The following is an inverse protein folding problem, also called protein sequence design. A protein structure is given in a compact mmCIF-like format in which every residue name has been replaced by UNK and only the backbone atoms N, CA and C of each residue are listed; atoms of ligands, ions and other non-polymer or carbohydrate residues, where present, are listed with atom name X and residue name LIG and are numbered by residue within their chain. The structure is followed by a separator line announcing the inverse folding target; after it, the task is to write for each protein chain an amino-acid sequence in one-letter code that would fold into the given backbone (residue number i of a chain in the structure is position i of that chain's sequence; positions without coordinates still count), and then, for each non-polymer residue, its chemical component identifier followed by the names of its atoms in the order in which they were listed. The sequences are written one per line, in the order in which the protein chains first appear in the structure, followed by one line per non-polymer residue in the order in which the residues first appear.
data_IF_804717250535
#
_entry.id   IF_804717250535
#
_cell.length_a   1.000
_cell.length_b   1.000
_cell.length_c   1.000
_cell.angle_alpha   90.00
_cell.angle_beta   90.00
_cell.angle_gamma   90.00
#
_symmetry.space_group_name_H-M   'P 1'
#
loop_
_entity.id
_entity.type
_entity.pdbx_description
1 polymer ?
#
# COMPACT_ATOMS: atom_id res chain seq x y z
N UNK A 1 -17.51 24.14 7.20
CA UNK A 1 -18.22 22.80 7.37
C UNK A 1 -18.33 21.90 6.46
N UNK A 2 -18.32 22.25 4.97
CA UNK A 2 -19.22 21.44 3.32
C UNK A 2 -17.65 20.10 3.44
N UNK A 3 -16.48 20.60 3.08
CA UNK A 3 -15.16 19.52 3.32
C UNK A 3 -15.17 17.78 3.98
N UNK A 4 -15.49 18.66 5.08
CA UNK A 4 -15.68 16.93 6.22
C UNK A 4 -16.71 15.89 5.27
N UNK A 5 -17.66 16.63 4.83
CA UNK A 5 -18.94 15.38 4.57
C UNK A 5 -18.24 15.37 3.24
N UNK A 6 -17.51 15.61 2.10
CA UNK A 6 -16.55 14.91 1.18
C UNK A 6 -15.84 13.70 1.63
N UNK A 7 -14.75 13.85 2.61
CA UNK A 7 -14.21 12.78 3.28
C UNK A 7 -14.89 12.12 3.72
N UNK A 8 -15.66 12.10 4.94
CA UNK A 8 -16.95 11.11 5.21
C UNK A 8 -17.78 10.86 4.19
N UNK A 9 -17.99 10.92 3.23
CA UNK A 9 -18.77 10.83 1.61
C UNK A 9 -17.64 9.75 1.35
N UNK A 10 -16.75 9.84 0.81
CA UNK A 10 -15.68 8.90 0.53
C UNK A 10 -15.28 7.85 1.12
N UNK A 11 -15.34 8.26 2.45
CA UNK A 11 -14.59 7.65 3.42
C UNK A 11 -16.18 6.46 3.95
N UNK A 12 -17.57 6.70 4.06
CA UNK A 12 -18.80 6.14 4.24
C UNK A 12 -19.37 5.50 2.66
N UNK A 13 -19.09 6.09 1.46
CA UNK A 13 -18.65 5.28 0.10
C UNK A 13 -17.76 4.27 0.07
N UNK A 14 -16.61 4.46 0.75
CA UNK A 14 -15.74 3.13 0.94
C UNK A 14 -16.34 1.87 2.16
N UNK A 15 -16.67 3.19 3.16
CA UNK A 15 -16.95 1.98 4.53
C UNK A 15 -18.37 1.74 4.46
N UNK A 16 -19.38 2.20 4.11
CA UNK A 16 -20.94 2.05 3.74
C UNK A 16 -20.86 0.91 2.70
N UNK A 17 -19.74 1.00 1.59
CA UNK A 17 -19.52 0.51 0.41
C UNK A 17 -20.82 -0.60 0.41
N UNK A 18 -21.95 -0.82 -0.13
CA UNK A 18 -22.62 -1.33 -0.78
C UNK A 18 -21.88 -1.26 -2.03
N UNK A 19 -21.00 -2.58 -1.76
CA UNK A 19 -20.47 -3.09 -2.87
C UNK A 19 -21.99 -3.22 -3.88
N UNK A 20 -22.97 -3.75 -3.30
CA UNK A 20 -24.53 -3.21 -4.07
C UNK A 20 -24.76 -1.90 -4.74
N UNK A 21 -24.75 -0.97 -3.56
CA UNK A 21 -24.97 0.03 -4.07
C UNK A 21 -23.92 0.52 -5.56
N UNK A 22 -22.61 0.68 -4.90
CA UNK A 22 -21.69 0.76 -6.37
C UNK A 22 -21.92 -0.41 -7.60
N UNK A 23 -22.30 -1.26 -7.33
CA UNK A 23 -22.49 -2.11 -8.28
C UNK A 23 -23.53 -1.95 -8.92
N UNK A 24 -24.85 -1.86 -8.64
CA UNK A 24 -26.27 -1.58 -9.16
C UNK A 24 -26.17 -0.27 -9.51
N UNK A 25 -25.93 0.62 -8.84
CA UNK A 25 -25.92 2.42 -9.87
C UNK A 25 -25.31 2.62 -10.65
N UNK A 26 -23.39 2.32 -9.72
CA UNK A 26 -22.74 2.83 -11.13
C UNK A 26 -21.93 2.18 -11.96
N UNK A 27 -22.36 0.71 -11.99
CA UNK A 27 -21.48 -0.46 -12.10
C UNK A 27 -22.92 -0.50 -14.02
N UNK A 28 -24.40 -0.48 -13.70
CA UNK A 28 -24.85 -0.77 -14.84
C UNK A 28 -24.89 0.21 -16.05
N UNK A 29 -24.63 1.47 -15.54
CA UNK A 29 -24.25 2.65 -16.13
C UNK A 29 -23.11 2.55 -16.93
N UNK A 30 -21.99 2.15 -16.37
CA UNK A 30 -20.61 1.78 -17.08
C UNK A 30 -20.54 0.74 -17.72
N UNK A 31 -21.41 -0.48 -16.88
CA UNK A 31 -21.78 -1.76 -18.29
C UNK A 31 -22.53 -0.86 -19.84
N UNK A 32 -23.76 -0.43 -19.53
CA UNK A 32 -23.96 -0.10 -20.66
C UNK A 32 -23.23 0.91 -21.94
N UNK A 33 -22.35 1.63 -21.01
CA UNK A 33 -21.53 2.31 -22.04
C UNK A 33 -20.22 1.61 -22.66
N UNK A 34 -19.91 0.41 -22.17
CA UNK A 34 -18.59 -0.32 -22.43
C UNK A 34 -19.55 -1.24 -23.90
N UNK A 35 -20.84 -1.87 -23.08
CA UNK A 35 -21.35 -2.67 -23.98
C UNK A 35 -21.87 -2.16 -25.64
N UNK A 36 -21.93 -0.74 -25.39
CA UNK A 36 -21.66 0.05 -26.59
C UNK A 36 -21.11 0.23 -27.28
N UNK A 37 -19.76 0.08 -26.82
CA UNK A 37 -18.55 0.28 -27.47
C UNK A 37 -17.80 -0.79 -28.28
N UNK A 38 -18.05 -1.94 -27.98
CA UNK A 38 -17.55 -3.55 -28.63
C UNK A 38 -18.37 -4.76 -29.16
N UNK A 39 -18.54 -4.82 -29.87
CA UNK A 39 -18.96 -6.19 -30.54
C UNK A 39 -18.65 -7.55 -30.29
N UNK A 40 -17.59 -7.89 -30.12
CA UNK A 40 -17.21 -8.98 -29.68
C UNK A 40 -16.56 -9.08 -28.05
N UNK A 41 -16.45 -10.20 -27.70
CA UNK A 41 -16.07 -10.51 -26.37
C UNK A 41 -14.90 -10.65 -25.42
N UNK A 42 -13.92 -10.40 -26.71
CA UNK A 42 -12.63 -9.93 -26.25
C UNK A 42 -12.51 -8.58 -26.65
N UNK A 43 -13.27 -8.17 -27.09
CA UNK A 43 -13.07 -6.72 -27.85
C UNK A 43 -13.49 -5.88 -26.40
N UNK A 44 -14.87 -6.10 -25.94
CA UNK A 44 -15.48 -5.85 -24.49
C UNK A 44 -14.37 -5.80 -23.24
N UNK A 45 -13.60 -7.00 -23.10
CA UNK A 45 -13.12 -6.84 -21.83
C UNK A 45 -11.50 -5.99 -21.92
N UNK A 46 -11.21 -5.96 -23.78
CA UNK A 46 -10.08 -5.00 -23.09
C UNK A 46 -10.34 -3.19 -23.30
N UNK A 47 -11.76 -3.09 -23.77
CA UNK A 47 -12.11 -1.61 -23.66
C UNK A 47 -12.77 -1.59 -21.70
N UNK A 48 -13.07 -2.74 -21.32
CA UNK A 48 -13.57 -2.33 -20.01
C UNK A 48 -11.91 -1.99 -19.24
N UNK A 49 -11.15 -3.18 -19.57
CA UNK A 49 -9.67 -3.10 -18.96
C UNK A 49 -9.31 -1.32 -19.03
N UNK A 50 -9.46 -0.69 -20.20
CA UNK A 50 -8.36 0.53 -20.55
C UNK A 50 -9.65 1.63 -19.70
N UNK A 51 -10.98 1.09 -19.51
CA UNK A 51 -11.89 2.13 -19.40
C UNK A 51 -11.49 2.63 -17.08
N UNK A 52 -11.14 1.43 -16.62
CA UNK A 52 -11.49 1.23 -15.37
C UNK A 52 -9.98 1.92 -15.32
N UNK A 53 -8.78 1.37 -16.01
CA UNK A 53 -7.26 2.19 -15.73
C UNK A 53 -6.85 4.23 -16.05
N UNK A 54 -8.11 3.92 -16.89
CA UNK A 54 -8.51 5.32 -17.19
C UNK A 54 -8.99 6.42 -15.91
N UNK A 55 -9.89 5.56 -15.66
CA UNK A 55 -10.50 6.25 -14.22
C UNK A 55 -9.72 6.04 -12.87
N UNK A 56 -9.15 5.05 -13.10
CA UNK A 56 -7.85 5.22 -11.86
C UNK A 56 -7.23 5.98 -12.22
N UNK A 57 -6.44 6.86 -13.05
CA UNK A 57 -5.62 6.93 -13.77
C UNK A 57 -5.95 8.56 -13.42
N UNK A 58 -7.30 8.68 -13.80
CA UNK A 58 -7.81 10.31 -13.61
C UNK A 58 -8.30 10.11 -11.73
N UNK A 59 -8.52 9.66 -11.03
CA UNK A 59 -9.02 10.14 -9.90
C UNK A 59 -7.75 9.86 -9.22
N UNK A 60 -6.32 9.33 -9.61
CA UNK A 60 -5.09 9.43 -9.12
C UNK A 60 -4.90 10.50 -9.30
N UNK A 61 -4.79 11.54 -10.08
CA UNK A 61 -4.39 12.86 -10.64
C UNK A 61 -5.49 14.10 -9.95
N UNK A 62 -6.36 13.75 -10.07
CA UNK A 62 -7.71 14.41 -8.71
C UNK A 62 -6.74 14.32 -7.76
N UNK A 63 -6.44 13.50 -7.13
CA UNK A 63 -6.04 13.17 -5.84
C UNK A 63 -4.62 13.77 -4.95
N UNK A 64 -3.98 13.82 -6.58
CA UNK A 64 -2.56 14.50 -6.53
C UNK A 64 -2.97 16.03 -6.36
N UNK A 65 -3.76 16.83 -7.03
CA UNK A 65 -4.05 17.96 -7.58
C UNK A 65 -4.81 18.14 -5.94
N UNK A 66 -5.25 17.37 -5.22
CA UNK A 66 -6.08 18.17 -4.33
C UNK A 66 -5.20 18.14 -3.04
N UNK A 67 -4.43 17.00 -2.58
CA UNK A 67 -3.04 16.58 -2.02
C UNK A 67 -2.74 17.99 -2.09
N UNK A 68 -2.23 18.60 -3.37
CA UNK A 68 -1.39 19.72 -3.51
C UNK A 68 -2.16 21.13 -2.81
N UNK A 69 -3.34 21.17 -3.32
CA UNK A 69 -4.06 22.03 -2.47
C UNK A 69 -4.35 22.39 -1.15
N UNK A 70 -4.56 21.16 -0.91
CA UNK A 70 -4.96 21.45 0.77
C UNK A 70 -3.83 21.05 1.86
N UNK A 71 -3.92 21.61 2.90
CA UNK A 71 -3.15 21.43 4.22
C UNK A 71 -3.44 22.38 5.41
N UNK A 72 -2.55 22.25 6.58
CA UNK A 72 -2.96 22.61 7.50
C UNK A 72 -2.83 23.70 7.76
N UNK A 73 -1.62 24.22 7.07
CA UNK A 73 -1.30 26.04 7.15
C UNK A 73 -1.77 26.58 6.34
N UNK A 74 -2.51 26.36 4.71
CA UNK A 74 -3.26 27.10 4.24
C UNK A 74 -3.92 26.41 3.22
N UNK A 75 -4.93 26.64 2.94
CA UNK A 75 -5.83 25.93 1.24
C UNK A 75 -5.72 27.04 0.19
N UNK A 76 -4.89 26.08 -0.90
CA UNK A 76 -4.96 27.03 -2.31
C UNK A 76 -5.75 26.35 -3.06
N UNK A 77 -6.06 27.35 -4.51
CA UNK A 77 -7.27 27.27 -5.44
C UNK A 77 -6.07 26.33 -6.29
N UNK A 78 -7.22 25.66 -6.79
CA UNK A 78 -6.11 24.80 -7.67
C UNK A 78 -5.28 25.13 -9.03
N UNK A 79 -5.48 26.25 -9.79
CA UNK A 79 -4.41 27.00 -10.36
C UNK A 79 -3.36 27.62 -9.49
N UNK A 80 -3.62 28.10 -8.24
CA UNK A 80 -2.51 28.51 -7.42
C UNK A 80 -1.46 27.51 -7.29
N UNK A 81 -2.16 26.41 -6.34
CA UNK A 81 -1.25 25.05 -6.23
C UNK A 81 -0.74 25.20 -7.66
N UNK A 82 -0.98 24.97 -8.72
CA UNK A 82 -0.42 24.17 -10.30
C UNK A 82 0.19 25.40 -10.18
N UNK A 83 -0.02 27.08 -10.43
CA UNK A 83 1.08 27.85 -10.46
C UNK A 83 2.26 27.98 -9.98
N UNK A 84 2.41 27.53 -8.66
CA UNK A 84 3.62 27.46 -7.85
C UNK A 84 3.99 26.20 -7.63
N UNK A 85 3.68 25.14 -7.98
CA UNK A 85 4.40 24.34 -8.74
C UNK A 85 5.44 24.36 -9.76
N UNK A 86 4.40 24.77 -11.03
CA UNK A 86 5.41 25.05 -12.44
C UNK A 86 6.36 26.04 -12.12
N UNK A 87 6.02 27.47 -11.04
CA UNK A 87 7.50 28.76 -10.93
C UNK A 87 8.23 27.60 -10.02
N UNK A 88 8.08 26.73 -9.25
CA UNK A 88 9.17 26.20 -8.40
C UNK A 88 9.91 25.55 -9.10
N UNK A 89 9.44 24.37 -10.20
CA UNK A 89 10.04 23.68 -11.00
C UNK A 89 11.08 24.85 -12.46
N UNK A 90 10.27 25.59 -12.66
CA UNK A 90 11.03 26.47 -13.16
C UNK A 90 12.47 27.02 -12.91
N UNK A 91 12.24 27.83 -11.64
CA UNK A 91 13.53 28.12 -10.62
C UNK A 91 14.81 27.06 -10.15
N UNK A 92 13.92 26.18 -10.54
CA UNK A 92 14.93 24.59 -9.85
C UNK A 92 14.77 24.37 -8.92
N UNK A 93 13.76 24.61 -7.87
CA UNK A 93 14.03 24.90 -6.36
C UNK A 93 15.01 25.92 -5.51
N UNK A 94 15.05 27.24 -6.40
CA UNK A 94 15.73 28.20 -5.83
C UNK A 94 15.42 29.49 -5.56
N UNK A 95 15.02 30.05 -4.36
CA UNK A 95 14.57 31.75 -4.68
C UNK A 95 12.64 31.47 -4.63
N UNK A 96 12.19 30.10 -3.71
CA UNK A 96 10.76 29.86 -3.82
C UNK A 96 10.02 31.49 -2.89
N UNK A 97 8.90 31.40 -3.63
CA UNK A 97 8.01 32.24 -2.42
C UNK A 97 7.79 30.96 -1.39
N UNK A 98 6.70 31.37 -0.31
CA UNK A 98 6.56 30.34 0.88
C UNK A 98 5.76 30.12 0.51
N UNK A 99 4.57 30.05 -0.61
CA UNK A 99 3.79 29.03 -1.56
C UNK A 99 4.42 27.79 -1.97
N UNK A 100 5.48 28.45 -3.22
CA UNK A 100 6.12 27.42 -3.44
C UNK A 100 6.92 26.86 -2.97
N UNK A 101 7.40 26.95 -1.55
CA UNK A 101 8.12 26.41 -1.28
C UNK A 101 7.39 25.21 -0.47
N UNK A 102 6.00 25.73 0.12
CA UNK A 102 5.08 24.79 0.89
C UNK A 102 4.66 23.57 -0.29
N UNK A 103 4.18 24.04 -1.64
CA UNK A 103 3.59 22.99 -2.58
C UNK A 103 5.08 22.20 -2.86
N UNK A 104 6.10 22.40 -3.38
CA UNK A 104 7.24 22.24 -3.72
C UNK A 104 8.05 21.02 -2.52
N UNK A 105 8.64 21.97 -1.89
CA UNK A 105 9.24 21.11 -0.76
C UNK A 105 8.63 20.19 0.00
N UNK A 106 7.06 20.65 0.91
CA UNK A 106 6.96 19.99 1.76
C UNK A 106 5.20 18.86 1.02
N UNK A 107 4.53 19.43 0.33
CA UNK A 107 3.44 18.40 -0.58
C UNK A 107 3.36 17.56 -1.42
N UNK A 108 4.46 17.97 -1.94
CA UNK A 108 4.78 16.96 -3.50
C UNK A 108 5.60 15.98 -3.29
N UNK A 109 6.81 16.06 -2.29
CA UNK A 109 7.43 15.05 -1.84
C UNK A 109 6.53 14.11 -1.32
N UNK A 110 6.12 14.15 -0.55
CA UNK A 110 4.80 13.65 0.40
C UNK A 110 3.67 12.98 -0.44
N UNK A 111 3.36 13.60 -1.11
CA UNK A 111 2.17 13.00 -1.98
C UNK A 111 3.02 12.14 -3.00
N UNK A 112 3.94 12.01 -3.70
CA UNK A 112 4.94 11.17 -4.54
C UNK A 112 5.10 9.76 -3.58
N UNK A 113 5.47 10.13 -2.37
CA UNK A 113 5.78 8.81 -1.47
C UNK A 113 4.89 8.17 -0.98
N UNK A 114 3.42 8.68 -0.78
CA UNK A 114 2.20 8.68 -0.14
C UNK A 114 1.17 7.34 -1.22
N UNK A 115 1.60 8.17 -2.82
CA UNK A 115 1.18 7.24 -3.84
C UNK A 115 2.10 6.41 -4.28
N UNK A 116 3.68 6.19 -4.16
CA UNK A 116 4.18 5.04 -4.45
C UNK A 116 4.52 4.08 -3.23
N UNK A 117 3.50 4.34 -2.17
CA UNK A 117 3.79 3.28 -0.68
C UNK A 117 1.99 2.47 -0.92
N UNK A 118 0.95 3.19 -1.38
CA UNK A 118 -0.33 2.84 -1.45
C UNK A 118 -0.27 2.20 -2.62
N UNK A 119 0.50 2.14 -3.51
CA UNK A 119 0.34 1.57 -4.83
C UNK A 119 1.55 0.53 -4.92
N UNK A 120 2.13 0.48 -3.87
CA UNK A 120 3.37 -0.95 -3.58
C UNK A 120 2.83 -2.20 -2.57
N UNK A 121 2.18 -1.25 -1.91
CA UNK A 121 1.56 -2.25 -0.35
C UNK A 121 0.10 -2.96 -1.26
N UNK A 122 -0.51 -2.61 -2.60
CA UNK A 122 -1.85 -3.11 -2.97
C UNK A 122 -1.31 -3.62 -3.78
N UNK A 123 -0.26 -3.67 -4.67
CA UNK A 123 0.31 -4.74 -5.67
C UNK A 123 0.61 -5.98 -4.45
N UNK A 124 1.74 -5.62 -3.46
CA UNK A 124 2.16 -6.95 -2.91
C UNK A 124 1.10 -7.60 -2.14
N UNK A 125 0.10 -6.54 -1.75
CA UNK A 125 -1.24 -7.57 -1.33
C UNK A 125 -1.80 -8.71 -2.20
N UNK A 126 -2.19 -7.97 -3.25
CA UNK A 126 -2.39 -8.23 -4.85
C UNK A 126 -1.54 -10.07 -5.00
N UNK A 127 -0.55 -9.68 -4.77
CA UNK A 127 0.51 -11.12 -5.02
C UNK A 127 0.10 -12.31 -3.92
N UNK A 128 0.10 -11.61 -2.91
CA UNK A 128 0.04 -12.70 -1.54
C UNK A 128 -1.50 -13.37 -1.89
N UNK A 129 -2.12 -12.54 -1.85
CA UNK A 129 -3.95 -12.88 -2.09
C UNK A 129 -3.80 -14.09 -3.14
N UNK A 130 -3.16 -14.08 -4.19
CA UNK A 130 -2.96 -14.74 -5.32
C UNK A 130 -2.34 -16.40 -4.91
N UNK A 131 -0.99 -15.99 -4.60
CA UNK A 131 -0.16 -17.15 -3.82
C UNK A 131 -0.94 -17.95 -3.49
N UNK A 132 -1.34 -17.48 -2.05
CA UNK A 132 -1.59 -17.95 -0.83
C UNK A 132 -3.33 -18.27 -1.05
N UNK A 133 -3.96 -18.10 -2.33
CA UNK A 133 -4.86 -18.65 -2.96
C UNK A 133 -5.98 -17.98 -1.47
N UNK A 134 -5.65 -16.98 -0.64
CA UNK A 134 -6.36 -16.64 0.45
C UNK A 134 -6.98 -15.08 0.17
N UNK A 135 -7.53 -14.25 -0.09
CA UNK A 135 -8.05 -13.05 -0.19
C UNK A 135 -7.86 -12.25 1.06
N UNK A 136 -7.80 -12.67 1.82
CA UNK A 136 -7.95 -11.73 3.49
C UNK A 136 -6.52 -12.12 3.72
N UNK A 137 -5.19 -12.74 3.04
CA UNK A 137 -3.59 -12.41 3.64
C UNK A 137 -3.62 -10.85 2.79
N UNK A 138 -2.95 -10.07 3.82
CA UNK A 138 -2.16 -9.45 4.14
C UNK A 138 -0.40 -9.14 3.31
N UNK A 139 0.10 -8.64 2.74
CA UNK A 139 1.25 -8.21 3.06
C UNK A 139 2.53 -8.74 4.07
N UNK A 140 1.62 -8.38 5.18
CA UNK A 140 2.71 -8.39 6.43
C UNK A 140 2.35 -9.47 6.80
N UNK A 141 1.70 -10.35 6.73
CA UNK A 141 1.08 -11.82 7.41
C UNK A 141 2.61 -12.89 7.49
N UNK A 142 4.07 -12.50 6.75
CA UNK A 142 4.64 -13.35 6.73
C UNK A 142 5.71 -13.11 7.83
N UNK A 143 5.25 -11.83 8.53
CA UNK A 143 6.39 -10.99 9.75
C UNK A 143 6.97 -10.36 9.07
N UNK A 144 7.05 -9.82 8.06
CA UNK A 144 7.83 -8.14 7.25
C UNK A 144 7.71 -7.04 8.37
N UNK A 145 6.37 -6.65 8.38
CA UNK A 145 6.15 -5.49 9.37
C UNK A 145 6.33 -5.53 10.93
N UNK A 146 6.82 -6.80 11.50
CA UNK A 146 7.14 -6.65 12.66
C UNK A 146 8.40 -6.93 12.98
N UNK A 147 9.44 -7.94 12.14
CA UNK A 147 10.91 -7.27 11.40
C UNK A 147 11.18 -6.27 11.43
N UNK A 148 10.63 -5.53 10.54
CA UNK A 148 11.16 -4.09 10.08
C UNK A 148 11.08 -3.33 11.45
N UNK A 149 9.65 -3.45 11.78
CA UNK A 149 9.67 -2.86 13.48
C UNK A 149 10.69 -2.44 14.51
N UNK A 150 10.80 -4.05 14.32
CA UNK A 150 11.67 -4.74 15.59
C UNK A 150 13.17 -3.93 15.15
N UNK A 151 13.56 -4.11 13.62
CA UNK A 151 14.77 -3.56 13.26
C UNK A 151 15.13 -1.94 13.63
N UNK A 152 14.11 -1.37 12.94
CA UNK A 152 13.80 0.08 12.93
C UNK A 152 13.75 0.66 14.70
N UNK A 153 12.87 -0.11 15.62
CA UNK A 153 13.03 0.78 16.95
C UNK A 153 14.66 0.30 17.09
N UNK A 154 14.95 -0.88 17.11
CA UNK A 154 16.63 -1.06 16.96
C UNK A 154 17.68 0.49 17.04
N UNK A 155 17.58 0.40 15.62
CA UNK A 155 18.07 1.68 15.50
C UNK A 155 18.07 2.84 16.11
N UNK A 156 16.72 3.29 16.65
CA UNK A 156 15.73 4.70 17.13
C UNK A 156 16.23 4.76 18.39
N UNK A 157 16.08 3.80 18.73
CA UNK A 157 16.28 3.50 20.81
C UNK A 157 17.73 3.23 20.77
N UNK A 158 18.41 2.37 20.06
CA UNK A 158 19.49 2.06 20.95
C UNK A 158 20.78 2.69 19.68
N UNK A 159 20.58 3.04 18.97
CA UNK A 159 21.83 4.42 18.01
C UNK A 159 22.44 2.91 17.42
N UNK A 160 22.04 1.63 16.94
CA UNK A 160 22.22 0.82 16.74
C UNK A 160 22.74 0.72 15.13
N UNK A 161 24.29 1.34 14.88
CA UNK A 161 25.14 1.45 13.65
C UNK A 161 25.23 0.19 12.85
N UNK A 162 25.09 -0.48 12.44
CA UNK A 162 25.94 -1.76 11.30
C UNK A 162 26.95 -1.55 11.19
N UNK A 163 27.91 -1.48 12.51
CA UNK A 163 29.34 -1.73 12.43
C UNK A 163 29.86 -0.25 11.84
N UNK A 164 28.97 0.98 12.07
CA UNK A 164 29.78 2.65 11.73
C UNK A 164 29.52 2.57 10.39
N UNK A 165 29.19 1.64 9.25
CA UNK A 165 28.89 2.13 8.36
C UNK A 165 27.87 2.92 7.48
N UNK A 166 26.99 3.91 8.66
CA UNK A 166 26.17 4.38 8.34
C UNK A 166 26.06 5.48 9.39
N UNK A 167 25.94 6.89 9.35
CA UNK A 167 25.73 7.80 9.91
C UNK A 167 24.62 7.70 11.01
N UNK A 168 24.91 7.74 12.60
CA UNK A 168 24.06 7.60 13.78
C UNK A 168 22.49 8.56 13.40
N UNK A 169 21.00 7.97 13.63
CA UNK A 169 20.00 9.02 13.65
C UNK A 169 19.67 9.08 12.29
N UNK A 170 20.99 8.50 11.06
CA UNK A 170 20.65 9.01 9.47
C UNK A 170 19.43 7.79 9.04
N UNK A 171 18.12 8.67 8.29
CA UNK A 171 16.89 8.29 7.81
C UNK A 171 17.68 7.04 6.88
N UNK A 172 18.38 6.49 6.49
CA UNK A 172 18.88 5.47 5.75
C UNK A 172 19.47 4.44 6.60
N UNK A 173 19.80 4.80 7.63
CA UNK A 173 19.93 3.37 8.63
C UNK A 173 18.96 2.93 8.93
N UNK A 174 17.92 3.81 9.71
CA UNK A 174 16.47 3.05 10.08
C UNK A 174 15.88 2.21 8.77
N UNK A 175 15.61 3.24 7.66
CA UNK A 175 15.34 2.54 6.40
C UNK A 175 16.16 1.10 5.89
N UNK A 176 16.77 1.11 6.01
CA UNK A 176 18.13 -0.10 5.67
C UNK A 176 18.08 -1.05 6.44
N UNK A 177 17.69 -0.58 8.04
CA UNK A 177 17.39 -1.89 9.19
C UNK A 177 16.20 -2.01 8.69
N UNK A 178 15.02 -1.64 8.61
CA UNK A 178 13.83 -2.09 8.80
C UNK A 178 13.96 -2.84 7.20
N UNK A 179 14.00 -2.82 6.20
CA UNK A 179 14.11 -3.44 5.11
C UNK A 179 14.87 -4.82 5.38
N UNK A 180 16.09 -4.57 5.63
CA UNK A 180 16.83 -6.12 6.60
C UNK A 180 16.13 -6.98 7.51
N UNK A 181 15.39 -6.09 8.26
CA UNK A 181 14.53 -6.64 9.39
C UNK A 181 13.23 -7.89 8.95
N UNK A 182 12.91 -6.85 7.87
CA UNK A 182 11.26 -7.47 7.62
C UNK A 182 11.84 -8.45 6.35
N UNK A 183 13.05 -8.64 6.05
CA UNK A 183 13.49 -9.96 4.59
C UNK A 183 14.09 -10.66 5.87
N UNK A 184 14.73 -10.56 6.94
CA UNK A 184 15.05 -11.31 7.99
C UNK A 184 13.77 -12.45 8.46
N UNK A 185 12.93 -11.59 8.89
CA UNK A 185 11.58 -12.20 9.29
C UNK A 185 11.19 -13.15 8.06
N UNK A 186 10.75 -12.49 6.95
CA UNK A 186 10.15 -13.24 5.75
C UNK A 186 10.98 -14.32 5.64
N UNK A 187 12.27 -14.38 5.74
CA UNK A 187 12.85 -15.92 5.20
C UNK A 187 12.86 -16.65 6.83
N UNK A 188 12.70 -16.21 7.88
CA UNK A 188 12.75 -17.24 8.88
C UNK A 188 11.22 -17.57 8.69
N UNK A 189 10.18 -16.63 7.88
CA UNK A 189 8.75 -17.56 7.87
C UNK A 189 8.65 -18.61 6.72
N UNK A 190 9.55 -17.88 6.15
CA UNK A 190 9.90 -19.04 4.32
C UNK A 190 10.32 -20.65 5.09
N UNK A 191 11.40 -20.63 5.96
CA UNK A 191 12.23 -21.60 6.05
C UNK A 191 10.68 -22.44 7.13
N UNK A 192 10.33 -21.84 8.41
CA UNK A 192 9.41 -22.28 9.02
C UNK A 192 8.13 -22.96 8.39
N UNK A 193 7.91 -22.37 7.41
CA UNK A 193 6.95 -22.67 6.27
C UNK A 193 6.83 -23.71 5.57
N UNK A 194 8.21 -24.17 4.78
CA UNK A 194 8.79 -25.40 4.02
C UNK A 194 9.12 -25.98 4.94
N UNK A 195 9.53 -26.29 6.50
CA UNK A 195 9.45 -27.08 7.41
C UNK A 195 8.27 -28.10 7.63
N UNK A 196 6.90 -27.05 7.70
CA UNK A 196 5.70 -27.30 8.04
C UNK A 196 4.73 -28.18 6.68
N UNK A 197 5.28 -28.27 5.56
CA UNK A 197 4.82 -28.72 4.67
C UNK A 197 4.59 -28.04 3.32
N UNK A 198 5.27 -26.68 3.48
CA UNK A 198 5.12 -25.42 2.36
C UNK A 198 3.84 -25.20 1.68
N UNK A 199 2.20 -25.86 2.31
CA UNK A 199 1.07 -25.15 2.33
C UNK A 199 0.58 -23.81 2.31
N UNK A 200 -0.26 -23.43 2.02
CA UNK A 200 -0.94 -22.10 1.89
C UNK A 200 -0.63 -21.87 3.71
N UNK A 201 -1.58 -22.78 4.41
CA UNK A 201 -1.85 -22.56 6.07
C UNK A 201 -0.60 -22.80 6.67
N UNK A 202 0.32 -23.65 6.26
CA UNK A 202 2.09 -23.29 6.70
C UNK A 202 2.59 -22.15 7.05
N UNK A 203 2.64 -21.29 5.66
CA UNK A 203 3.10 -20.35 5.44
C UNK A 203 2.10 -18.94 6.06
N UNK A 204 0.79 -18.91 6.46
CA UNK A 204 0.13 -18.45 7.61
C UNK A 204 0.57 -18.52 8.91
N UNK A 205 0.79 -19.61 9.26
CA UNK A 205 0.82 -19.98 10.22
C UNK A 205 2.51 -19.47 10.84
N UNK A 206 3.41 -19.79 10.27
CA UNK A 206 4.57 -19.49 10.16
C UNK A 206 4.70 -18.04 10.25
N UNK A 207 4.18 -17.33 9.54
CA UNK A 207 4.10 -15.84 9.38
C UNK A 207 3.63 -14.94 10.92
N UNK A 208 2.74 -15.81 11.09
CA UNK A 208 1.92 -15.46 12.54
C UNK A 208 3.59 -15.68 13.87
N UNK A 209 3.64 -16.86 13.86
CA UNK A 209 4.46 -17.56 14.56
C UNK A 209 5.94 -16.53 14.76
N UNK A 210 6.66 -16.10 13.35
CA UNK A 210 7.69 -15.09 13.43
C UNK A 210 7.60 -13.94 13.55
N UNK A 211 6.02 -13.50 13.64
CA UNK A 211 5.40 -11.91 13.69
C UNK A 211 5.57 -11.72 14.88
N UNK A 212 4.99 -12.71 16.14
CA UNK A 212 4.95 -12.35 17.67
C UNK A 212 6.55 -12.79 18.05
N UNK A 213 7.08 -13.66 17.80
CA UNK A 213 8.74 -14.12 17.92
C UNK A 213 9.01 -12.14 17.72
N UNK A 214 9.23 -11.72 16.56
CA UNK A 214 9.85 -10.34 16.66
C UNK A 214 9.10 -9.16 17.33
N UNK A 215 7.72 -9.05 17.29
CA UNK A 215 6.35 -8.37 18.11
C UNK A 215 7.55 -8.27 19.79
N UNK A 216 7.60 -9.63 20.06
CA UNK A 216 8.32 -9.60 21.37
C UNK A 216 9.03 -9.11 21.49
N UNK A 217 10.51 -9.44 20.97
CA UNK A 217 11.26 -8.71 20.99
C UNK A 217 11.48 -7.05 21.25
N UNK A 218 10.98 -6.51 20.19
CA UNK A 218 10.54 -4.95 19.70
C UNK A 218 9.60 -4.55 20.90
N UNK A 219 8.43 -5.32 21.42
CA UNK A 219 7.84 -4.71 22.33
C UNK A 219 9.34 -4.77 24.07
N UNK A 220 9.77 -5.66 24.36
CA UNK A 220 11.44 -5.19 25.26
C UNK A 220 12.08 -4.42 24.61
N UNK A 221 11.93 -4.03 23.38
CA UNK A 221 13.18 -3.33 23.09
C UNK A 221 12.17 -1.49 23.42
N UNK A 222 11.31 -1.70 23.00
CA UNK A 222 9.90 -0.20 23.61
C UNK A 222 10.29 0.22 24.89
N UNK A 223 10.44 -0.54 26.05
CA UNK A 223 10.34 -0.79 27.23
C UNK A 223 11.32 0.09 27.75
N UNK A 224 12.60 -0.26 27.00
CA UNK A 224 13.79 0.27 27.32
C UNK A 224 14.42 1.50 26.50
N UNK A 225 13.66 1.99 25.46
CA UNK A 225 14.06 3.03 24.18
C UNK A 225 14.12 4.33 25.53
N UNK A 226 13.48 4.90 26.44
CA UNK A 226 13.78 5.85 27.36
C UNK A 226 13.33 7.42 26.67
N UNK A 227 14.44 8.10 25.93
CA UNK A 227 14.01 9.42 25.42
C UNK A 227 13.09 9.32 23.99
N UNK A 228 13.56 8.38 23.29
CA UNK A 228 13.55 7.56 22.20
C UNK A 228 12.08 7.02 21.80
N UNK A 229 11.54 6.81 22.88
CA UNK A 229 10.30 6.19 23.30
C UNK A 229 9.14 7.01 21.58
N UNK A 230 9.06 8.23 21.82
CA UNK A 230 8.53 8.73 21.23
C UNK A 230 7.96 9.00 19.72
N UNK A 231 9.50 8.54 19.37
CA UNK A 231 10.34 8.90 18.06
C UNK A 231 9.86 7.30 17.40
N UNK A 232 10.20 6.08 17.93
CA UNK A 232 10.15 4.71 17.83
C UNK A 232 8.63 4.33 17.98
N UNK A 233 7.73 4.59 18.83
CA UNK A 233 6.08 4.77 18.62
C UNK A 233 5.66 5.40 16.83
N UNK A 234 6.28 6.90 16.84
CA UNK A 234 5.83 7.40 16.06
C UNK A 234 5.92 6.82 14.22
N UNK A 235 7.29 6.28 14.52
CA UNK A 235 7.61 5.40 13.24
C UNK A 235 6.76 3.71 13.28
N UNK A 236 6.83 3.49 14.10
CA UNK A 236 5.64 1.99 14.08
C UNK A 236 3.91 2.30 13.79
N UNK A 237 3.93 3.49 14.05
CA UNK A 237 2.18 4.04 13.48
C UNK A 237 2.04 4.02 12.12
N UNK A 238 3.53 4.22 11.67
CA UNK A 238 3.44 5.00 10.24
C UNK A 238 2.94 6.17 9.81
N UNK A 239 4.06 7.09 9.06
CA UNK A 239 3.57 8.47 9.13
C UNK A 239 4.82 9.17 7.63
N UNK A 240 4.10 10.05 7.12
CA UNK A 240 4.69 10.54 6.01
C UNK A 240 4.92 12.05 6.37
N UNK A 241 4.92 12.20 7.50
CA UNK A 241 5.20 13.99 8.18
C UNK A 241 6.79 14.62 8.18
N UNK A 242 7.64 13.41 8.14
CA UNK A 242 9.20 13.69 7.67
C UNK A 242 9.87 13.38 6.17
N UNK A 243 8.93 13.43 5.50
CA UNK A 243 9.04 13.20 3.68
C UNK A 243 9.69 14.45 3.32
N UNK A 244 10.37 14.41 2.73
CA UNK A 244 11.47 15.29 1.81
C UNK A 244 11.45 14.19 0.59
N UNK A 245 12.35 15.39 -0.72
CA UNK A 245 12.58 15.18 -1.26
C UNK A 245 13.75 13.97 -1.50
N UNK A 246 14.71 13.70 -0.15
CA UNK A 246 15.46 12.66 -0.48
C UNK A 246 15.31 11.44 -0.23
N UNK A 247 13.83 10.93 0.18
CA UNK A 247 13.03 10.02 0.34
C UNK A 247 12.35 9.31 -1.05
N UNK A 248 12.00 10.78 -2.06
CA UNK A 248 11.09 10.88 -2.90
C UNK A 248 11.64 9.14 -3.92
N UNK A 249 13.05 9.50 -4.29
CA UNK A 249 13.98 8.55 -5.11
C UNK A 249 14.31 7.03 -4.81
N UNK A 250 14.37 6.39 -3.58
CA UNK A 250 14.75 5.58 -2.65
C UNK A 250 13.25 5.13 -2.53
N UNK A 251 12.32 5.28 -2.56
CA UNK A 251 10.89 4.97 -2.45
C UNK A 251 10.48 4.13 -3.85
N UNK A 252 10.41 5.28 -4.66
CA UNK A 252 9.62 5.94 -5.48
C UNK A 252 10.27 4.77 -7.30
N UNK A 253 11.78 4.90 -7.03
CA UNK A 253 12.35 4.17 -8.29
C UNK A 253 11.80 2.66 -7.32
N UNK A 254 11.88 1.41 -6.52
CA UNK A 254 12.06 0.39 -6.24
C UNK A 254 10.74 0.13 -6.17
N UNK A 255 9.84 0.56 -5.32
CA UNK A 255 8.43 0.64 -5.60
C UNK A 255 7.60 0.47 -7.14
N UNK A 256 8.13 1.60 -8.26
CA UNK A 256 7.48 1.27 -9.09
C UNK A 256 7.89 0.32 -10.54
N UNK A 257 9.35 -0.24 -9.92
CA UNK A 257 10.12 -0.88 -10.77
C UNK A 257 9.64 -2.34 -10.44
N UNK A 258 9.36 -2.72 -9.36
CA UNK A 258 9.28 -4.36 -8.52
C UNK A 258 7.55 -3.96 -9.11
N UNK A 259 6.67 -3.27 -8.23
CA UNK A 259 5.37 -3.56 -9.28
C UNK A 259 5.36 -3.31 -10.70
N UNK A 260 6.05 -3.04 -11.22
CA UNK A 260 6.08 -3.17 -13.03
C UNK A 260 6.22 -4.53 -12.84
N UNK A 261 7.58 -4.86 -12.36
CA UNK A 261 7.76 -6.13 -12.94
C UNK A 261 6.77 -7.26 -12.30
N UNK A 262 6.34 -7.27 -10.54
CA UNK A 262 5.29 -8.18 -10.86
C UNK A 262 3.56 -7.94 -11.59
N UNK A 263 3.27 -6.79 -11.85
CA UNK A 263 2.35 -6.91 -13.37
C UNK A 263 2.74 -7.42 -14.27
N UNK A 264 4.34 -7.70 -15.09
CA UNK A 264 4.32 -8.28 -15.96
C UNK A 264 4.40 -9.96 -15.87
N UNK A 265 3.93 -10.70 -14.99
CA UNK A 265 4.01 -12.02 -14.53
C UNK A 265 1.82 -12.31 -14.36
N UNK A 266 0.73 -11.18 -14.73
CA UNK A 266 -0.42 -11.04 -14.22
C UNK A 266 -1.20 -12.33 -14.85
N UNK A 267 -0.87 -12.87 -16.25
CA UNK A 267 -1.02 -14.33 -16.55
C UNK A 267 -0.49 -15.67 -15.65
N UNK A 268 0.59 -15.40 -15.51
CA UNK A 268 1.52 -16.62 -14.07
C UNK A 268 0.28 -16.67 -13.11
N UNK A 269 -0.18 -15.42 -12.38
CA UNK A 269 -0.44 -15.56 -11.17
C UNK A 269 -2.16 -16.26 -11.25
N UNK A 270 -2.84 -16.01 -13.13
CA UNK A 270 -4.04 -16.64 -13.28
C UNK A 270 -3.76 -18.18 -13.12
N UNK A 271 -2.95 -18.48 -13.73
CA UNK A 271 -2.28 -19.77 -13.76
C UNK A 271 -2.35 -20.77 -12.50
N UNK A 272 -1.70 -20.05 -11.73
CA UNK A 272 -1.58 -20.36 -10.41
C UNK A 272 -2.70 -20.84 -9.31
N UNK A 273 -3.31 -19.91 -9.94
CA UNK A 273 -4.98 -19.91 -9.04
C UNK A 273 -5.55 -21.27 -9.39
N UNK A 274 -5.46 -21.78 -10.86
CA UNK A 274 -5.70 -23.09 -11.52
C UNK A 274 -5.62 -24.57 -10.64
N UNK A 275 -4.21 -24.15 -9.96
CA UNK A 275 -3.91 -24.93 -9.31
C UNK A 275 -2.65 -25.58 -9.91
N UNK A 276 -1.99 -26.50 -8.77
CA UNK A 276 -0.16 -26.55 -9.14
C UNK A 276 -0.27 -27.63 -10.23
N UNK A 277 -1.02 -28.79 -10.48
CA UNK A 277 -0.88 -29.66 -11.35
C UNK A 277 -1.50 -29.53 -12.86
N UNK A 278 -2.71 -28.02 -12.99
CA UNK A 278 -2.85 -27.80 -14.21
C UNK A 278 -1.68 -26.62 -14.42
N UNK A 279 -1.17 -25.47 -13.59
CA UNK A 279 -0.18 -24.91 -13.78
C UNK A 279 1.10 -25.64 -14.18
N UNK A 280 1.41 -26.46 -13.87
CA UNK A 280 2.57 -27.36 -14.78
C UNK A 280 2.41 -28.34 -16.05
N UNK A 281 1.23 -28.65 -16.23
CA UNK A 281 0.88 -29.08 -17.68
C UNK A 281 0.48 -28.06 -18.11
N UNK A 282 0.89 -26.70 -18.33
CA UNK A 282 0.86 -25.59 -18.69
C UNK A 282 2.21 -25.13 -19.21
N UNK A 283 3.47 -25.76 -18.24
CA UNK A 283 4.67 -25.23 -18.70
C UNK A 283 5.11 -24.41 -17.78
N UNK A 284 3.96 -24.25 -16.15
CA UNK A 284 4.34 -23.13 -14.94
C UNK A 284 5.04 -23.66 -14.03
N UNK A 285 6.43 -23.98 -13.59
CA UNK A 285 6.40 -24.60 -11.95
C UNK A 285 6.17 -23.68 -10.99
N UNK A 286 4.74 -23.64 -10.86
CA UNK A 286 3.90 -23.05 -9.81
C UNK A 286 4.68 -23.54 -8.17
N UNK A 287 5.48 -24.10 -8.01
CA UNK A 287 6.60 -23.90 -6.33
C UNK A 287 7.32 -23.39 -6.79
N UNK A 288 8.18 -23.02 -7.54
CA UNK A 288 9.14 -21.68 -7.69
C UNK A 288 8.70 -20.54 -8.58
N UNK A 289 7.84 -20.74 -8.91
CA UNK A 289 7.41 -19.25 -9.28
C UNK A 289 6.45 -18.55 -7.84
N UNK A 290 5.66 -19.05 -7.30
CA UNK A 290 5.65 -18.91 -6.08
C UNK A 290 6.31 -18.47 -5.22
N UNK A 291 7.25 -19.20 -5.18
CA UNK A 291 8.69 -18.80 -3.91
C UNK A 291 9.16 -17.76 -4.29
N UNK A 292 9.40 -17.34 -5.67
CA UNK A 292 10.32 -16.44 -6.16
C UNK A 292 9.06 -15.18 -5.85
N UNK A 293 7.71 -14.94 -6.45
CA UNK A 293 6.90 -14.07 -6.27
C UNK A 293 6.50 -13.66 -5.13
N UNK A 294 6.89 -14.92 -3.85
CA UNK A 294 6.62 -14.19 -2.39
C UNK A 294 8.03 -13.17 -1.88
N UNK A 295 9.25 -13.82 -2.81
CA UNK A 295 10.24 -13.05 -2.40
C UNK A 295 9.99 -11.32 -2.78
N UNK A 296 9.61 -11.26 -4.00
CA UNK A 296 9.55 -9.94 -4.70
C UNK A 296 8.09 -9.08 -3.88
N UNK A 297 7.35 -9.78 -3.91
CA UNK A 297 6.47 -9.24 -3.01
C UNK A 297 7.13 -8.44 -1.48
N UNK A 298 7.63 -9.78 -0.91
CA UNK A 298 8.14 -9.34 0.65
C UNK A 298 9.60 -7.75 0.19
N UNK A 299 10.19 -7.94 -0.67
CA UNK A 299 11.23 -6.59 -1.06
C UNK A 299 10.56 -5.94 -1.15
N UNK A 300 9.32 -5.70 -2.32
CA UNK A 300 8.67 -4.47 -2.12
C UNK A 300 7.62 -3.89 -1.07
N UNK A 301 7.69 -4.76 -0.19
CA UNK A 301 6.73 -4.86 0.98
C UNK A 301 7.37 -3.60 2.21
N UNK A 302 8.83 -4.33 2.12
CA UNK A 302 9.61 -3.88 2.78
C UNK A 302 10.08 -2.47 2.30
N UNK A 303 10.24 -2.35 1.07
CA UNK A 303 10.56 -0.95 0.88
C UNK A 303 9.56 -0.06 0.69
N UNK A 304 8.41 -0.54 1.12
CA UNK A 304 6.86 0.48 1.45
C UNK A 304 7.17 1.21 2.56
N UNK A 305 7.67 0.36 3.66
CA UNK A 305 7.48 -0.07 5.07
C UNK A 305 8.53 1.17 6.01
N UNK A 306 9.96 0.76 4.57
CA UNK A 306 11.10 1.43 5.38
C UNK A 306 11.42 2.86 5.44
N UNK A 307 11.04 3.51 5.19
CA UNK A 307 10.83 5.18 4.73
C UNK A 307 9.48 5.78 5.63
N UNK A 308 8.30 5.04 5.81
CA UNK A 308 7.35 5.82 6.02
C UNK A 308 6.15 4.94 7.92
N UNK A 309 7.36 4.09 7.91
CA UNK A 309 6.81 2.78 8.83
C UNK A 309 5.54 2.08 8.69
N UNK A 310 4.60 1.43 9.10
CA UNK A 310 3.85 0.25 9.22
C UNK A 310 2.60 0.89 8.94
N UNK A 311 1.82 0.78 7.73
CA UNK A 311 0.93 1.13 7.36
C UNK A 311 -0.18 0.05 6.46
N UNK A 312 -1.30 -0.63 7.54
CA UNK A 312 -1.89 -1.55 7.36
C UNK A 312 -3.11 -1.59 6.35
N UNK A 313 -3.56 -2.48 6.07
CA UNK A 313 -5.06 -2.76 5.26
C UNK A 313 -5.09 -2.08 3.85
N UNK A 314 -4.02 -1.44 3.41
CA UNK A 314 -3.63 -1.04 2.06
C UNK A 314 -3.85 -2.07 1.53
N UNK A 315 -2.87 -2.86 1.47
CA UNK A 315 -2.25 -4.32 1.04
C UNK A 315 -3.90 -5.27 1.00
N UNK A 316 -4.37 -5.56 2.00
CA UNK A 316 -5.63 -6.58 2.05
C UNK A 316 -6.93 -5.84 1.40
N UNK A 317 -7.13 -4.48 1.77
CA UNK A 317 -8.71 -3.69 1.39
C UNK A 317 -8.86 -4.13 -0.41
N UNK A 318 -7.57 -2.82 -0.97
CA UNK A 318 -7.53 -2.80 -2.57
C UNK A 318 -7.70 -3.31 -3.19
N UNK A 319 -6.64 -4.37 -3.23
CA UNK A 319 -6.63 -5.83 -4.40
C UNK A 319 -8.33 -6.70 -3.81
N UNK A 320 -8.75 -6.91 -2.81
CA UNK A 320 -10.01 -7.00 -2.56
C UNK A 320 -11.06 -6.69 -3.30
N UNK A 321 -11.22 -5.05 -2.93
CA UNK A 321 -12.65 -4.34 -3.68
C UNK A 321 -12.24 -4.61 -5.35
N UNK A 322 -10.98 -4.51 -5.51
CA UNK A 322 -10.44 -4.49 -7.15
C UNK A 322 -11.54 -5.85 -8.13
N UNK A 323 -10.83 -7.07 -6.97
CA UNK A 323 -11.46 -8.26 -7.60
C UNK A 323 -12.82 -8.63 -7.93
N UNK A 324 -14.10 -7.40 -6.61
CA UNK A 324 -15.01 -7.96 -6.26
C UNK A 324 -15.99 -6.75 -7.42
N UNK A 325 -15.54 -5.66 -7.70
CA UNK A 325 -15.57 -4.64 -8.97
C UNK A 325 -15.37 -5.16 -10.12
N UNK A 326 -14.31 -5.76 -10.54
CA UNK A 326 -13.77 -5.72 -11.90
C UNK A 326 -13.04 -7.38 -12.06
N UNK A 327 -13.53 -7.78 -11.14
CA UNK A 327 -13.49 -9.37 -11.63
C UNK A 327 -11.97 -9.83 -11.41
N UNK A 328 -11.77 -11.13 -11.18
CA UNK A 328 -10.57 -12.04 -10.50
C UNK A 328 -9.23 -11.97 -11.41
N UNK A 329 -9.28 -11.20 -12.83
CA UNK A 329 -7.89 -11.49 -13.77
C UNK A 329 -7.37 -10.51 -13.12
N UNK A 330 -6.29 -11.32 -13.00
CA UNK A 330 -4.66 -10.60 -12.55
C UNK A 330 -3.96 -9.60 -13.50
N UNK A 331 -4.60 -9.38 -15.22
CA UNK A 331 -4.12 -8.19 -16.06
C UNK A 331 -4.65 -7.07 -15.70
N UNK A 332 -6.04 -7.00 -14.51
CA UNK A 332 -6.69 -5.87 -14.75
C UNK A 332 -6.35 -5.63 -13.21
N UNK A 333 -6.72 -6.66 -11.75
CA UNK A 333 -6.66 -6.72 -10.70
C UNK A 333 -5.34 -5.52 -10.05
N UNK A 334 -3.68 -6.20 -10.73
CA UNK A 334 -2.38 -5.76 -10.13
C UNK A 334 -2.80 -4.28 -10.62
N UNK A 335 -3.14 -3.79 -12.10
CA UNK A 335 -2.59 -2.34 -12.24
C UNK A 335 -4.09 -1.38 -11.84
N UNK A 336 -5.38 -1.73 -11.36
CA UNK A 336 -6.08 -1.53 -10.75
C UNK A 336 -5.92 -1.34 -9.30
N UNK A 337 -5.39 -2.32 -8.74
CA UNK A 337 -4.59 -2.06 -7.55
C UNK A 337 -3.23 -1.24 -7.26
N UNK A 338 -3.15 -0.92 -8.20
CA UNK A 338 -1.63 -0.19 -8.21
C UNK A 338 -2.80 1.84 -8.20
N UNK A 339 -3.41 2.03 -9.06
CA UNK A 339 -3.47 2.88 -9.09
C UNK A 339 -4.95 3.83 -7.66
N UNK A 340 -5.93 2.59 -7.23
CA UNK A 340 -6.82 2.79 -6.54
C UNK A 340 -5.76 2.61 -5.36
N UNK A 341 -4.83 1.97 -4.88
CA UNK A 341 -3.68 1.86 -3.54
C UNK A 341 -3.34 3.54 -3.53
N UNK A 342 -3.35 3.87 -4.63
CA UNK A 342 -2.50 4.98 -4.52
C UNK A 342 -2.93 6.16 -4.25
N UNK A 343 -4.31 6.73 -4.78
CA UNK A 343 -5.81 6.91 -4.44
C UNK A 343 -5.78 7.36 -2.81
N UNK A 344 -6.05 5.92 -2.16
CA UNK A 344 -6.58 5.60 -1.59
C UNK A 344 -5.51 6.35 -0.02
N UNK A 345 -4.35 6.11 -0.69
CA UNK A 345 -2.80 6.13 0.83
C UNK A 345 -2.98 7.36 0.88
N UNK A 346 -3.17 8.20 -0.29
CA UNK A 346 -2.99 10.13 -0.69
C UNK A 346 -4.45 10.86 -0.07
N UNK A 347 -5.11 9.80 0.07
CA UNK A 347 -6.41 10.46 1.22
C UNK A 347 -6.42 10.04 2.32
N UNK A 348 -5.82 9.07 2.71
CA UNK A 348 -5.54 9.15 4.39
C UNK A 348 -4.51 9.67 4.41
N UNK A 349 -3.61 9.71 3.91
CA UNK A 349 -2.54 11.11 3.99
C UNK A 349 -3.58 12.80 4.27
N UNK A 350 -3.86 12.88 3.23
CA UNK A 350 -4.71 13.76 3.40
C UNK A 350 -5.68 14.15 4.54
N UNK A 351 -6.70 13.18 4.93
CA UNK A 351 -7.59 13.49 6.56
C UNK A 351 -6.31 13.40 7.68
N UNK A 352 -4.97 12.12 7.64
CA UNK A 352 -4.30 12.48 8.57
C UNK A 352 -4.11 13.86 9.06
N UNK A 353 -3.47 14.71 8.44
CA UNK A 353 -2.67 15.71 8.26
C UNK A 353 -4.12 16.65 8.58
N UNK A 354 -5.30 17.04 8.14
CA UNK A 354 -6.54 17.57 8.15
C UNK A 354 -7.36 17.29 9.64
N UNK A 355 -7.09 16.11 10.08
CA UNK A 355 -8.28 15.69 10.83
C UNK A 355 -8.56 16.74 12.37
N UNK A 356 -6.82 17.13 12.73
CA UNK A 356 -7.07 17.76 14.21
C UNK A 356 -5.97 19.56 13.60
N UNK A 357 -6.25 20.15 14.34
CA UNK A 357 -5.41 21.76 14.10
C UNK A 357 -4.27 21.15 14.68
N UNK A 358 -3.02 20.98 14.54
CA UNK A 358 -2.07 22.04 15.12
C UNK A 358 -1.48 20.13 15.41
N UNK A 359 -2.61 19.45 15.25
CA UNK A 359 -1.34 17.62 15.36
C UNK A 359 -2.09 17.25 14.10
N UNK A 360 -0.68 16.27 13.44
CA UNK A 360 -0.58 15.24 12.96
C UNK A 360 -1.14 13.91 12.78
N UNK A 361 -2.15 13.27 12.74
CA UNK A 361 -2.57 11.30 12.90
C UNK A 361 -1.35 10.55 12.21
N UNK A 362 -1.00 9.52 12.71
CA UNK A 362 -0.07 8.35 12.00
C UNK A 362 -1.38 7.99 10.82
N UNK A 363 -0.87 7.91 9.57
CA UNK A 363 -1.51 7.34 8.50
C UNK A 363 -1.70 5.97 8.63
N UNK A 364 -1.12 5.29 9.45
CA UNK A 364 -1.42 3.72 9.33
C UNK A 364 -2.53 3.80 10.56
N UNK A 365 -3.11 4.39 11.88
CA UNK A 365 -4.37 4.66 12.21
C UNK A 365 -5.48 4.71 10.94
N UNK A 366 -5.53 6.10 10.63
CA UNK A 366 -6.19 6.55 9.19
C UNK A 366 -6.78 4.83 8.30
N UNK A 367 -5.86 4.92 8.06
CA UNK A 367 -6.11 3.46 7.31
C UNK A 367 -6.73 2.20 7.84
N UNK A 368 -6.36 2.17 9.17
CA UNK A 368 -6.81 0.67 10.10
C UNK A 368 -8.55 1.26 10.75
N UNK A 369 -8.72 2.99 10.80
CA UNK A 369 -9.99 3.09 11.18
C UNK A 369 -10.63 2.58 9.88
N UNK A 370 -10.92 3.34 8.72
CA UNK A 370 -11.27 2.72 7.61
C UNK A 370 -11.43 1.52 7.13
N UNK A 371 -10.31 0.79 6.92
CA UNK A 371 -10.15 -0.81 6.86
C UNK A 371 -10.47 -1.90 7.52
N UNK A 372 -11.08 -1.64 8.99
CA UNK A 372 -11.14 -2.50 9.70
C UNK A 372 -12.89 -2.48 9.67
N UNK A 373 -13.68 -1.78 9.16
CA UNK A 373 -15.35 -1.59 9.08
C UNK A 373 -15.31 -2.26 7.73
N UNK A 374 -14.49 -2.05 6.81
CA UNK A 374 -14.88 -2.44 5.78
C UNK A 374 -14.55 -4.17 5.57
N UNK A 375 -13.56 -4.55 6.10
CA UNK A 375 -13.00 -6.05 6.30
C UNK A 375 -14.00 -6.53 7.15
N UNK A 376 -14.64 -5.63 7.74
CA UNK A 376 -15.66 -6.72 8.49
C UNK A 376 -16.80 -6.76 8.11
N UNK A 377 -17.06 -5.94 7.08
CA UNK A 377 -18.33 -5.99 5.97
C UNK A 377 -18.48 -7.25 5.40
N UNK A 378 -16.95 -7.16 4.61
CA UNK A 378 -16.57 -7.97 3.76
C UNK A 378 -16.52 -9.97 3.92
N UNK A 379 -16.12 -9.50 5.38
CA UNK A 379 -16.10 -11.21 6.27
C UNK A 379 -17.19 -11.47 6.45
N UNK A 380 -18.41 -10.94 6.70
CA UNK A 380 -19.85 -10.90 7.26
C UNK A 380 -20.41 -11.65 5.70
N UNK A 381 -20.09 -10.68 4.62
CA UNK A 381 -21.04 -10.87 3.40
C UNK A 381 -20.35 -12.38 2.85
N UNK A 382 -19.22 -12.54 2.87
CA UNK A 382 -18.77 -14.15 2.60
C UNK A 382 -19.51 -15.02 3.30
N UNK A 383 -19.43 -15.16 4.56
CA UNK A 383 -20.02 -15.83 5.58
C UNK A 383 -21.32 -16.21 5.40
N UNK A 384 -22.22 -15.70 4.49
CA UNK A 384 -23.69 -15.67 4.25
C UNK A 384 -23.87 -16.25 2.73
N UNK A 385 -22.54 -16.14 1.84
CA UNK A 385 -22.49 -17.03 0.31
C UNK A 385 -21.74 -18.41 0.59
N UNK A 386 -21.18 -19.13 2.15
CA UNK A 386 -21.18 -20.07 2.13
C UNK A 386 -22.25 -20.83 2.94
N UNK A 387 -22.90 -20.54 3.60
CA UNK A 387 -24.04 -21.04 4.71
C UNK A 387 -25.28 -21.00 4.54
N UNK A 388 -25.15 -20.63 2.84
CA UNK A 388 -26.75 -20.53 2.00
C UNK A 388 -26.73 -21.62 0.46
#
# INVERSE_FOLDING_TARGET
MSFWWIVVLVAVAVAAGSARWFRDRLVPGMRRAIDGLSRTHLGRKKHRARFIIAIGALLLLAAIIVSLCLGPARILSPPDALGALFSAVAKGGSGLTDTEMTVYNSRLPRTLVAAAVGLGLSVAGAVYQALIRNPLVDPYIMGVSSGAGTAAVAVIAFDFTFFGLLAPHSIYLTAVSAIAGGLLAFACTMLLAQKAGGTANAYVLSGVVVGLAFSAVQTVMIIFAGDQLANALLWLFGSFSSVTWTEVLPVLLPVLTLSLLLTRWAKEFNLVLLGEDQARQMGLNARRFTALMLVLASVLASFCVAFCGIIGFVGLVIPHLCRMLFGGDHRLVLPASMLFGAVLLIAADLTARMALPGTELPVGAITTIIGVPVFAYLLIKRGKIYNG
#
